data_IF_569247933883
#
_entry.id   IF_569247933883
#
_cell.length_a   1.000
_cell.length_b   1.000
_cell.length_c   1.000
_cell.angle_alpha   90.00
_cell.angle_beta   90.00
_cell.angle_gamma   90.00
#
_symmetry.space_group_name_H-M   'P 1'
#
loop_
_entity.id
_entity.type
_entity.pdbx_description
1 polymer ?
#
# COMPACT_ATOMS: atom_id res chain seq x y z
N UNK A 1 -22.17 -24.11 2.08
CA UNK A 1 -22.10 -23.08 1.06
C UNK A 1 -20.41 -22.28 1.32
N UNK A 2 -20.15 -21.55 0.31
CA UNK A 2 -19.09 -20.67 -0.01
C UNK A 2 -18.95 -20.33 -0.59
N UNK A 3 -17.78 -18.75 -0.53
CA UNK A 3 -17.96 -17.67 -1.81
C UNK A 3 -16.53 -17.30 -2.12
N UNK A 4 -16.32 -17.80 -2.90
CA UNK A 4 -14.44 -17.65 -3.50
C UNK A 4 -14.57 -15.89 -4.00
N UNK A 5 -13.63 -15.62 -3.58
CA UNK A 5 -13.39 -13.87 -4.75
C UNK A 5 -11.76 -14.33 -4.47
N UNK A 6 -11.44 -14.36 -6.11
CA UNK A 6 -10.15 -13.81 -6.71
C UNK A 6 -10.02 -12.97 -7.03
N UNK A 7 -8.75 -12.13 -7.24
CA UNK A 7 -8.12 -11.19 -6.96
C UNK A 7 -8.75 -10.12 -6.24
N UNK A 8 -9.15 -10.24 -5.31
CA UNK A 8 -9.77 -9.14 -4.13
C UNK A 8 -8.99 -7.72 -4.61
N UNK A 9 -8.14 -7.89 -4.92
CA UNK A 9 -6.90 -6.20 -5.42
C UNK A 9 -8.21 -5.36 -6.08
N UNK A 10 -8.55 -6.06 -6.77
CA UNK A 10 -8.93 -5.26 -8.68
C UNK A 10 -10.82 -4.92 -8.24
N UNK A 11 -10.70 -5.31 -7.01
CA UNK A 11 -11.56 -4.46 -6.57
C UNK A 11 -11.65 -2.93 -5.28
N UNK A 12 -10.22 -2.74 -5.35
CA UNK A 12 -10.17 -1.74 -5.22
C UNK A 12 -10.16 -0.46 -5.41
N UNK A 13 -11.07 -0.67 -6.47
CA UNK A 13 -11.56 0.87 -7.46
C UNK A 13 -12.90 0.85 -7.69
N UNK A 14 -13.62 -0.06 -7.53
CA UNK A 14 -14.80 -0.65 -7.64
C UNK A 14 -15.99 0.21 -6.70
N UNK A 15 -16.67 1.03 -7.12
CA UNK A 15 -17.66 1.64 -6.55
C UNK A 15 -18.56 1.37 -5.41
N UNK A 16 -19.13 0.11 -5.82
CA UNK A 16 -20.14 -0.61 -5.16
C UNK A 16 -19.23 -1.72 -4.31
N UNK A 17 -18.06 -2.18 -4.69
CA UNK A 17 -17.26 -3.23 -3.45
C UNK A 17 -17.25 -2.98 -2.24
N UNK A 18 -17.43 -1.88 -1.47
CA UNK A 18 -18.07 -2.34 0.15
C UNK A 18 -19.63 -3.06 -0.23
N UNK A 19 -20.37 -2.83 -0.60
CA UNK A 19 -21.74 -3.30 -0.82
C UNK A 19 -21.88 -4.73 -0.99
N UNK A 20 -21.08 -5.18 -2.22
CA UNK A 20 -21.05 -6.49 -2.59
C UNK A 20 -20.18 -7.58 -1.09
N UNK A 21 -19.56 -6.98 -0.57
CA UNK A 21 -18.81 -7.68 0.86
C UNK A 21 -19.55 -7.95 2.03
N UNK A 22 -20.25 -6.44 2.38
CA UNK A 22 -21.63 -6.58 3.29
C UNK A 22 -22.15 -7.61 3.21
N UNK A 23 -22.58 -7.65 1.64
CA UNK A 23 -23.78 -8.89 1.24
C UNK A 23 -23.50 -10.42 1.47
N UNK A 24 -22.08 -10.16 0.73
CA UNK A 24 -21.40 -11.40 0.53
C UNK A 24 -21.36 -12.10 2.00
N UNK A 25 -20.91 -11.62 3.14
CA UNK A 25 -20.51 -11.42 4.76
C UNK A 25 -22.10 -12.08 5.69
N UNK A 26 -23.00 -10.95 5.04
CA UNK A 26 -24.29 -11.09 5.55
C UNK A 26 -25.08 -12.51 4.79
N UNK A 27 -25.16 -12.69 4.19
CA UNK A 27 -25.69 -14.06 3.53
C UNK A 27 -24.86 -15.49 4.14
N UNK A 28 -23.80 -15.46 5.04
CA UNK A 28 -22.91 -16.18 5.71
C UNK A 28 -23.84 -16.16 7.42
N UNK A 29 -24.50 -15.30 7.83
CA UNK A 29 -25.24 -15.40 8.85
C UNK A 29 -26.25 -16.59 9.10
N UNK A 30 -27.21 -16.53 7.99
CA UNK A 30 -27.86 -17.70 8.29
C UNK A 30 -27.43 -19.45 7.54
N UNK A 31 -25.86 -19.16 7.70
CA UNK A 31 -25.17 -20.32 7.13
C UNK A 31 -23.89 -20.91 7.96
N UNK A 32 -23.80 -21.57 9.30
CA UNK A 32 -22.92 -21.77 10.05
C UNK A 32 -21.68 -22.32 9.68
N UNK A 33 -21.80 -23.10 8.45
CA UNK A 33 -21.06 -24.24 8.15
C UNK A 33 -20.09 -23.36 6.56
N UNK A 34 -21.16 -21.79 6.43
CA UNK A 34 -20.24 -21.09 5.38
C UNK A 34 -19.16 -20.80 5.66
N UNK A 35 -18.20 -20.44 4.43
CA UNK A 35 -17.27 -19.24 4.62
C UNK A 35 -16.61 -18.68 3.40
N UNK A 36 -16.31 -17.40 3.58
CA UNK A 36 -15.41 -16.77 2.52
C UNK A 36 -14.28 -17.04 2.42
N UNK A 37 -13.55 -17.49 1.04
CA UNK A 37 -12.34 -17.23 0.46
C UNK A 37 -12.02 -15.93 -0.05
N UNK A 38 -11.12 -15.84 0.40
CA UNK A 38 -10.62 -14.39 -0.61
C UNK A 38 -9.58 -14.90 -1.22
N UNK A 39 -8.84 -14.53 -2.15
CA UNK A 39 -7.10 -15.09 -2.90
C UNK A 39 -6.86 -14.12 -3.37
N UNK A 40 -5.38 -13.17 -3.06
CA UNK A 40 -4.90 -12.20 -3.84
C UNK A 40 -3.92 -12.20 -4.02
N UNK A 41 -3.18 -11.24 -5.17
CA UNK A 41 -1.60 -10.86 -4.78
C UNK A 41 -1.91 -9.37 -4.65
N UNK A 42 -0.42 -8.80 -4.94
CA UNK A 42 -0.79 -7.28 -4.26
C UNK A 42 -1.39 -6.41 -5.83
N UNK A 43 -2.12 -5.28 -5.21
CA UNK A 43 -2.57 -4.65 -6.50
C UNK A 43 -1.42 -3.63 -7.10
N UNK A 44 -1.32 -2.86 -8.19
CA UNK A 44 -0.61 -2.59 -9.21
C UNK A 44 -0.57 -0.85 -9.05
N UNK A 45 -1.49 -0.58 -7.55
CA UNK A 45 -1.15 0.88 -6.82
C UNK A 45 -1.27 0.45 -5.52
N UNK A 46 -0.77 1.54 -4.95
CA UNK A 46 -1.31 1.58 -3.27
C UNK A 46 -2.70 1.22 -3.14
N UNK A 47 -2.46 0.02 -2.17
CA UNK A 47 -4.00 -0.54 -1.46
C UNK A 47 -5.04 1.13 -1.37
N UNK A 48 -6.20 0.54 -1.91
CA UNK A 48 -7.04 1.18 -1.82
C UNK A 48 -8.71 1.19 -1.30
N UNK A 49 -9.61 1.22 -1.15
CA UNK A 49 -10.99 0.74 -0.86
C UNK A 49 -11.52 -0.54 -0.07
N UNK A 50 -12.43 -1.10 -0.60
CA UNK A 50 -12.38 -2.72 -0.05
C UNK A 50 -11.03 -3.48 0.32
N UNK A 51 -10.13 -3.73 -0.83
CA UNK A 51 -8.83 -4.82 -0.57
C UNK A 51 -8.42 -3.86 0.40
N UNK A 52 -8.14 -2.58 0.63
CA UNK A 52 -7.25 -2.01 1.94
C UNK A 52 -7.72 -2.49 3.12
N UNK A 53 -9.06 -2.40 3.58
CA UNK A 53 -9.75 -3.06 4.24
C UNK A 53 -10.05 -4.42 4.79
N UNK A 54 -9.74 -4.84 3.87
CA UNK A 54 -9.54 -6.58 3.68
C UNK A 54 -8.00 -6.82 4.30
N UNK A 55 -7.40 -6.31 3.91
CA UNK A 55 -5.96 -6.20 3.92
C UNK A 55 -5.52 -6.28 5.13
N UNK A 56 -6.41 -4.98 5.60
CA UNK A 56 -5.71 -4.08 6.90
C UNK A 56 -6.15 -5.02 8.08
N UNK A 57 -7.36 -5.77 8.07
CA UNK A 57 -7.98 -6.14 8.68
C UNK A 57 -7.40 -8.17 9.01
N UNK A 58 -6.90 -8.30 7.72
CA UNK A 58 -5.99 -9.57 8.07
C UNK A 58 -4.68 -9.11 8.88
N UNK A 59 -4.18 -8.09 8.46
CA UNK A 59 -3.04 -8.08 9.58
C UNK A 59 -3.58 -7.91 10.51
N UNK A 60 -4.19 -7.04 11.16
CA UNK A 60 -4.74 -7.15 12.55
C UNK A 60 -4.75 -8.06 13.30
N UNK A 61 -5.25 -9.13 12.56
CA UNK A 61 -5.52 -10.65 12.79
C UNK A 61 -4.52 -11.64 13.30
N UNK A 62 -3.52 -11.13 12.32
CA UNK A 62 -1.98 -12.02 12.10
C UNK A 62 -1.41 -11.35 13.34
N UNK A 63 -1.62 -10.42 13.81
CA UNK A 63 -0.44 -9.22 15.14
C UNK A 63 -1.24 -9.45 16.28
N UNK A 64 -2.74 -10.05 16.14
CA UNK A 64 -3.13 -10.13 17.32
C UNK A 64 -3.87 -8.77 17.86
N UNK A 65 -4.03 -8.31 17.16
CA UNK A 65 -4.86 -6.54 17.58
C UNK A 65 -6.01 -6.54 17.17
N UNK A 66 -6.26 -7.48 16.28
CA UNK A 66 -8.20 -8.36 16.16
C UNK A 66 -8.61 -9.32 16.75
N UNK A 67 -9.73 -9.74 17.02
CA UNK A 67 -10.40 -11.37 17.17
C UNK A 67 -11.48 -11.29 16.44
N UNK A 68 -11.19 -12.21 14.81
CA UNK A 68 -12.17 -12.72 14.16
C UNK A 68 -11.96 -13.86 14.16
N UNK A 69 -13.17 -14.64 13.39
CA UNK A 69 -13.51 -16.09 13.08
C UNK A 69 -12.78 -15.78 11.26
N UNK A 70 -11.37 -15.61 11.48
CA UNK A 70 -10.90 -15.03 10.19
C UNK A 70 -9.46 -15.84 10.07
N UNK A 71 -9.10 -16.86 9.28
CA UNK A 71 -7.59 -17.33 9.16
C UNK A 71 -7.22 -16.16 8.35
N UNK A 72 -5.82 -15.91 8.59
CA UNK A 72 -5.04 -14.79 7.76
C UNK A 72 -3.93 -15.24 7.27
N UNK A 73 -3.78 -15.78 6.11
CA UNK A 73 -2.58 -16.52 5.40
C UNK A 73 -1.96 -15.43 4.59
N UNK A 74 -0.99 -14.74 4.81
CA UNK A 74 -0.38 -13.70 4.22
C UNK A 74 1.04 -13.99 4.15
N UNK A 75 1.73 -13.96 3.21
CA UNK A 75 3.38 -14.09 2.26
C UNK A 75 3.03 -12.46 1.91
N UNK A 76 3.66 -12.21 2.92
CA UNK A 76 4.77 -10.95 2.62
C UNK A 76 5.78 -10.70 3.11
N UNK A 77 6.78 -10.09 2.79
CA UNK A 77 8.06 -9.59 3.88
C UNK A 77 7.60 -8.39 4.60
N UNK A 78 8.18 -8.14 5.89
CA UNK A 78 8.22 -7.60 6.73
C UNK A 78 8.80 -6.35 6.20
N UNK A 79 7.80 -4.90 6.22
CA UNK A 79 7.96 -3.58 5.94
C UNK A 79 9.28 -2.87 5.95
N UNK A 80 10.27 -3.30 6.72
CA UNK A 80 11.50 -2.92 7.19
C UNK A 80 12.35 -3.83 5.86
N UNK A 81 11.87 -4.88 5.19
CA UNK A 81 13.02 -5.61 4.10
C UNK A 81 12.20 -5.02 2.65
N UNK A 82 10.81 -4.76 2.73
CA UNK A 82 10.25 -4.51 1.56
C UNK A 82 11.25 -2.50 1.17
N UNK A 83 11.31 -1.69 2.08
CA UNK A 83 11.29 -0.17 1.69
C UNK A 83 13.06 -0.29 1.74
N UNK A 84 13.85 -1.37 2.36
CA UNK A 84 15.40 -2.04 2.05
C UNK A 84 15.53 -2.14 0.47
N UNK A 85 14.73 -3.00 0.02
CA UNK A 85 14.64 -3.39 -1.43
C UNK A 85 15.29 -5.26 -0.76
N UNK A 86 14.95 -5.49 0.01
CA UNK A 86 16.15 -7.06 0.18
C UNK A 86 14.94 -7.46 -0.75
N UNK A 87 14.01 -7.56 -1.18
CA UNK A 87 12.91 -8.43 -1.84
C UNK A 87 13.52 -8.88 -3.10
N UNK A 88 14.44 -8.09 -3.43
CA UNK A 88 15.33 -7.98 -4.65
C UNK A 88 16.65 -9.58 -4.48
N UNK A 89 16.62 -9.50 -3.02
CA UNK A 89 17.75 -11.10 -2.82
C UNK A 89 16.92 -12.50 -3.11
N UNK A 90 17.59 -13.15 -3.61
CA UNK A 90 16.90 -14.08 -4.27
C UNK A 90 16.63 -15.39 -2.98
N UNK A 91 17.33 -15.24 -1.64
CA UNK A 91 17.25 -15.87 -0.58
C UNK A 91 15.82 -15.50 0.01
N UNK A 92 15.59 -14.58 -0.29
CA UNK A 92 13.91 -14.15 0.10
C UNK A 92 12.70 -14.69 -0.55
N UNK A 93 13.02 -14.88 -1.68
CA UNK A 93 11.93 -15.11 -2.48
C UNK A 93 10.91 -16.73 -1.86
N UNK A 94 11.41 -17.38 -1.67
CA UNK A 94 10.65 -18.33 -0.69
C UNK A 94 9.75 -17.97 0.45
N UNK A 95 9.87 -17.07 1.03
CA UNK A 95 9.18 -16.17 2.17
C UNK A 95 7.94 -15.47 1.43
N UNK A 96 7.97 -15.39 0.21
CA UNK A 96 6.45 -14.88 -0.30
C UNK A 96 5.92 -15.58 -1.89
N UNK A 97 6.78 -16.47 -2.10
CA UNK A 97 6.35 -17.69 -2.74
C UNK A 97 6.84 -19.08 -2.73
N UNK A 98 5.65 -19.79 -2.05
CA UNK A 98 5.13 -20.76 -1.59
C UNK A 98 5.78 -21.90 -1.95
N UNK A 99 5.38 -21.90 -3.24
CA UNK A 99 5.76 -22.75 -4.77
C UNK A 99 6.80 -22.36 -5.11
N UNK A 100 7.39 -21.86 -4.91
CA UNK A 100 8.98 -21.45 -5.56
C UNK A 100 9.63 -22.88 -5.77
N UNK A 101 10.33 -23.00 -7.26
CA UNK A 101 10.75 -23.99 -7.45
C UNK A 101 10.28 -25.65 -7.90
N UNK A 102 8.52 -25.20 -7.78
CA UNK A 102 7.53 -26.19 -8.10
C UNK A 102 7.47 -25.50 -9.15
N UNK A 103 5.82 -24.56 -8.97
CA UNK A 103 5.41 -23.59 -10.28
C UNK A 103 5.41 -22.69 -10.33
N UNK A 104 6.75 -21.99 -9.94
CA UNK A 104 7.61 -20.89 -9.94
C UNK A 104 8.95 -21.12 -10.01
N UNK A 105 9.60 -21.06 -11.26
CA UNK A 105 10.77 -21.12 -11.11
C UNK A 105 12.26 -19.94 -10.65
N UNK A 106 12.98 -20.26 -9.82
CA UNK A 106 13.94 -19.26 -9.71
C UNK A 106 14.76 -18.76 -10.21
N UNK A 107 15.19 -19.09 -11.62
CA UNK A 107 15.77 -18.91 -12.37
C UNK A 107 14.98 -17.82 -13.60
N UNK A 108 13.69 -18.18 -13.55
CA UNK A 108 12.47 -17.16 -14.38
C UNK A 108 12.13 -16.09 -13.34
N UNK A 109 12.18 -16.05 -12.51
CA UNK A 109 12.19 -15.13 -11.45
C UNK A 109 13.44 -14.16 -11.13
N UNK A 110 14.91 -14.39 -11.57
CA UNK A 110 16.09 -13.73 -11.59
C UNK A 110 15.80 -13.25 -13.04
N UNK A 111 15.47 -13.89 -14.18
CA UNK A 111 15.44 -13.03 -15.50
C UNK A 111 14.73 -12.06 -15.41
N UNK A 112 13.40 -12.09 -14.89
CA UNK A 112 12.45 -10.96 -14.83
C UNK A 112 12.82 -9.82 -14.05
N UNK A 113 13.60 -10.04 -12.55
CA UNK A 113 13.97 -8.87 -12.38
C UNK A 113 15.15 -8.12 -13.08
N UNK A 114 15.90 -9.02 -13.63
CA UNK A 114 17.21 -8.60 -14.60
C UNK A 114 16.63 -7.42 -15.47
N UNK A 115 15.88 -8.22 -16.22
CA UNK A 115 14.33 -7.56 -17.41
C UNK A 115 14.32 -6.10 -16.77
N UNK A 116 13.28 -6.29 -15.66
CA UNK A 116 12.71 -5.52 -14.94
C UNK A 116 14.01 -4.05 -14.57
N UNK A 117 14.89 -4.34 -13.95
CA UNK A 117 16.34 -3.52 -13.62
C UNK A 117 16.46 -2.37 -14.81
N UNK A 118 16.37 -3.30 -16.05
CA UNK A 118 17.00 -2.42 -16.98
C UNK A 118 15.70 -1.51 -17.89
N UNK A 119 14.40 -1.89 -17.73
CA UNK A 119 13.34 -1.39 -18.26
C UNK A 119 12.79 -0.10 -17.31
N UNK A 120 13.13 -0.05 -16.10
CA UNK A 120 13.08 1.07 -15.47
C UNK A 120 11.95 0.73 -14.10
N UNK A 121 11.74 2.16 -13.87
CA UNK A 121 10.90 1.71 -12.44
C UNK A 121 9.55 1.35 -12.79
N UNK A 122 8.92 1.40 -13.94
CA UNK A 122 7.45 1.56 -14.00
C UNK A 122 7.61 -0.50 -13.47
N UNK A 123 8.32 -1.07 -14.22
CA UNK A 123 8.31 -2.76 -14.68
C UNK A 123 8.81 -3.14 -13.33
N UNK A 124 9.94 -1.97 -13.00
CA UNK A 124 10.43 -3.00 -11.51
C UNK A 124 9.09 -2.85 -10.27
N UNK A 125 8.41 -1.69 -10.15
CA UNK A 125 7.29 -1.80 -9.42
C UNK A 125 6.31 -3.20 -10.00
N UNK A 126 5.96 -3.31 -10.80
CA UNK A 126 5.09 -4.06 -11.52
C UNK A 126 5.53 -5.38 -11.13
N UNK A 127 6.57 -5.90 -11.44
CA UNK A 127 7.37 -7.16 -11.10
C UNK A 127 7.20 -7.35 -9.56
N UNK A 128 7.92 -6.18 -8.78
CA UNK A 128 7.26 -5.97 -7.11
C UNK A 128 6.29 -6.65 -6.87
N UNK A 129 5.44 -5.74 -7.12
CA UNK A 129 4.11 -6.86 -6.27
C UNK A 129 3.66 -7.51 -6.92
N UNK A 130 3.93 -7.79 -8.02
CA UNK A 130 2.92 -8.95 -8.87
C UNK A 130 3.94 -10.05 -8.21
N UNK A 131 5.06 -10.20 -8.32
CA UNK A 131 6.19 -11.47 -8.15
C UNK A 131 6.45 -11.82 -6.62
N UNK A 132 6.58 -10.57 -6.29
CA UNK A 132 7.39 -10.42 -4.69
C UNK A 132 6.54 -9.57 -3.39
N UNK A 133 5.11 -10.01 -3.94
CA UNK A 133 4.02 -9.06 -3.16
C UNK A 133 4.42 -7.78 -2.02
N UNK A 134 5.30 -6.95 -3.14
CA UNK A 134 5.82 -5.68 -2.59
C UNK A 134 4.61 -4.62 -2.51
N UNK A 135 4.22 -4.21 -1.73
CA UNK A 135 3.14 -3.04 -1.25
C UNK A 135 3.89 -1.69 -1.93
N UNK A 136 2.96 -1.34 -3.76
CA UNK A 136 3.49 -0.14 -3.76
C UNK A 136 3.27 1.05 -3.07
N UNK A 137 4.23 1.22 -3.14
CA UNK A 137 3.98 3.10 -1.68
C UNK A 137 4.34 4.35 -2.81
N UNK A 138 4.36 4.94 -2.26
CA UNK A 138 4.83 6.30 -3.26
C UNK A 138 5.86 5.93 -3.91
N UNK A 139 7.29 5.90 -4.01
CA UNK A 139 8.38 5.57 -4.43
C UNK A 139 8.76 4.37 -5.39
N UNK A 140 7.75 3.52 -5.42
CA UNK A 140 7.50 2.63 -6.54
C UNK A 140 6.08 2.68 -7.60
N UNK A 141 5.66 4.18 -7.46
CA UNK A 141 4.68 4.24 -8.41
C UNK A 141 5.17 4.94 -10.16
N UNK A 142 4.94 4.46 -11.28
CA UNK A 142 5.77 4.59 -12.39
C UNK A 142 5.38 6.32 -12.62
N UNK A 143 4.28 7.26 -12.42
CA UNK A 143 3.93 8.37 -12.28
C UNK A 143 4.51 8.94 -10.48
N UNK A 144 4.98 8.83 -10.20
CA UNK A 144 5.57 9.61 -8.80
C UNK A 144 6.12 10.49 -9.33
N UNK A 145 6.00 12.02 -7.99
CA UNK A 145 6.89 13.05 -8.49
C UNK A 145 8.29 12.49 -7.76
N UNK A 146 9.14 13.19 -8.47
CA UNK A 146 10.42 12.74 -8.11
C UNK A 146 11.01 12.82 -6.93
N UNK A 147 10.51 13.87 -5.74
CA UNK A 147 10.75 13.92 -4.52
C UNK A 147 9.93 12.76 -3.39
N UNK A 148 9.07 11.88 -4.07
CA UNK A 148 8.90 11.26 -3.68
C UNK A 148 9.60 9.98 -2.57
N UNK A 149 10.50 9.66 -3.29
CA UNK A 149 11.40 8.97 -2.27
C UNK A 149 12.14 9.60 -1.14
N UNK A 150 11.97 10.58 -1.54
CA UNK A 150 12.78 11.99 -0.38
C UNK A 150 11.68 12.42 0.93
N UNK A 151 10.46 11.98 0.36
CA UNK A 151 8.92 12.65 1.19
C UNK A 151 8.98 12.31 2.48
N UNK A 152 9.57 11.24 3.40
CA UNK A 152 9.38 10.47 4.22
C UNK A 152 10.77 11.14 4.87
N UNK A 153 11.69 10.98 4.57
CA UNK A 153 12.98 11.80 5.23
C UNK A 153 13.38 12.92 5.60
N UNK A 154 12.40 13.71 4.68
CA UNK A 154 12.28 15.32 4.78
C UNK A 154 11.11 15.58 6.15
N UNK A 155 10.34 14.23 6.28
CA UNK A 155 9.94 14.79 7.27
C UNK A 155 10.38 15.15 8.45
N UNK A 156 9.67 16.61 9.20
CA UNK A 156 10.55 17.26 10.47
C UNK A 156 9.37 16.55 11.76
N UNK A 157 9.66 15.94 12.30
CA UNK A 157 9.05 15.47 13.78
C UNK A 157 8.36 16.72 14.46
N UNK A 158 7.52 16.48 14.55
CA UNK A 158 6.89 17.76 15.67
C UNK A 158 6.79 19.24 15.50
N UNK A 159 6.96 19.41 13.87
CA UNK A 159 6.70 20.53 13.39
C UNK A 159 4.88 20.72 12.93
N UNK A 160 4.31 21.43 13.86
CA UNK A 160 2.96 21.70 14.04
C UNK A 160 2.82 22.89 12.90
N UNK A 161 1.17 23.61 12.79
CA UNK A 161 1.48 24.98 12.29
C UNK A 161 1.88 26.11 12.81
N UNK A 162 1.78 25.73 14.02
CA UNK A 162 1.84 27.40 14.85
C UNK A 162 3.50 27.49 14.97
N UNK A 163 4.32 26.37 14.83
CA UNK A 163 5.81 26.22 14.88
C UNK A 163 6.18 26.94 13.49
N UNK A 164 5.50 26.46 12.24
CA UNK A 164 5.61 27.27 11.39
C UNK A 164 5.84 28.29 10.76
N UNK A 165 4.39 29.04 11.23
CA UNK A 165 4.46 30.14 11.40
C UNK A 165 5.40 31.11 11.86
N UNK A 166 5.08 30.58 13.13
CA UNK A 166 6.52 31.45 14.01
C UNK A 166 7.66 31.37 13.31
N UNK A 167 8.20 30.22 13.15
CA UNK A 167 9.81 30.08 11.87
C UNK A 167 9.98 30.61 10.61
N UNK A 168 8.66 30.96 9.80
CA UNK A 168 8.94 31.30 8.49
C UNK A 168 8.93 33.00 8.41
N UNK A 169 9.54 33.79 7.57
CA UNK A 169 9.67 35.12 6.89
C UNK A 169 8.55 35.52 5.73
N UNK A 170 7.58 34.23 5.52
CA UNK A 170 6.59 34.18 4.36
C UNK A 170 5.98 33.12 4.55
N UNK A 171 4.56 32.41 4.57
CA UNK A 171 3.74 31.55 4.66
C UNK A 171 2.55 31.90 3.28
N UNK A 172 2.36 31.20 2.69
CA UNK A 172 1.32 30.74 1.90
C UNK A 172 0.63 29.70 2.11
N UNK A 173 -0.95 29.73 2.22
CA UNK A 173 -1.93 28.80 2.35
C UNK A 173 -2.68 28.56 1.06
N UNK A 174 -2.32 27.25 0.73
CA UNK A 174 -3.31 26.64 -0.04
C UNK A 174 -4.79 25.94 0.85
N UNK A 175 -6.25 25.63 0.32
CA UNK A 175 -7.07 25.49 0.42
C UNK A 175 -7.70 24.83 -0.43
N UNK A 176 -7.92 23.65 -0.37
CA UNK A 176 -9.02 22.54 -1.69
C UNK A 176 -10.13 22.04 -1.22
N UNK A 177 -11.03 22.49 -1.37
CA UNK A 177 -12.20 22.08 -1.02
C UNK A 177 -13.50 21.39 -2.35
N UNK A 178 -13.90 20.45 -2.69
CA UNK A 178 -14.58 19.41 -3.50
C UNK A 178 -15.84 19.63 -2.89
N UNK A 179 -16.79 18.70 -3.58
CA UNK A 179 -18.27 18.84 -3.63
C UNK A 179 -18.67 18.11 -2.10
N UNK A 180 -19.85 17.30 -2.06
CA UNK A 180 -20.18 16.68 -1.07
C UNK A 180 -19.50 15.06 -0.44
N UNK A 181 -18.77 15.02 -1.46
CA UNK A 181 -18.41 13.47 -1.65
C UNK A 181 -16.86 13.84 -1.85
N UNK A 182 -15.68 15.10 -1.38
CA UNK A 182 -14.54 15.17 -1.70
C UNK A 182 -13.73 16.26 -0.16
N UNK A 183 -12.65 15.66 -0.15
CA UNK A 183 -12.11 16.98 0.94
C UNK A 183 -11.69 17.15 0.83
N UNK A 184 -11.98 18.38 2.46
CA UNK A 184 -11.48 19.39 2.21
C UNK A 184 -9.66 19.53 2.60
N UNK A 185 -9.15 20.23 1.79
CA UNK A 185 -7.89 19.82 1.79
C UNK A 185 -6.98 21.54 2.28
N UNK A 186 -6.02 21.24 3.59
CA UNK A 186 -5.51 22.51 4.13
C UNK A 186 -4.14 22.45 3.76
N UNK A 187 -2.65 23.67 2.79
CA UNK A 187 -2.11 23.12 3.05
C UNK A 187 -1.37 24.38 3.33
N UNK A 188 0.07 24.41 4.10
CA UNK A 188 0.18 25.52 4.38
C UNK A 188 2.69 25.14 4.08
N UNK A 189 2.55 26.31 3.02
CA UNK A 189 4.35 26.35 2.77
C UNK A 189 4.60 27.41 3.39
N UNK A 190 5.90 27.57 4.10
CA UNK A 190 6.54 28.45 4.41
C UNK A 190 7.88 29.03 4.06
N UNK A 191 8.73 29.68 4.04
CA UNK A 191 10.19 29.56 4.31
C UNK A 191 11.22 30.33 5.41
N UNK A 192 11.16 29.09 5.85
CA UNK A 192 12.29 29.51 6.98
C UNK A 192 13.01 30.99 7.01
N UNK A 193 13.00 31.59 7.88
CA UNK A 193 13.81 32.54 8.14
C UNK A 193 14.81 32.78 8.04
N UNK A 194 15.39 31.14 8.74
CA UNK A 194 17.36 31.32 9.06
C UNK A 194 18.05 30.32 7.76
N UNK A 195 17.26 29.45 7.82
CA UNK A 195 17.90 28.25 7.05
C UNK A 195 17.87 28.37 5.48
N UNK A 196 16.43 28.95 5.19
CA UNK A 196 16.15 29.74 4.16
C UNK A 196 15.32 27.82 3.39
N UNK A 197 14.90 27.45 4.07
CA UNK A 197 14.32 26.15 3.97
C UNK A 197 13.17 26.33 3.53
N UNK A 198 12.21 25.40 2.52
CA UNK A 198 11.03 25.63 2.69
C UNK A 198 9.89 24.28 3.34
N UNK A 199 9.06 24.78 4.60
CA UNK A 199 8.70 23.98 5.11
C UNK A 199 7.34 23.76 5.05
N UNK A 200 6.45 21.93 5.15
CA UNK A 200 5.38 22.30 4.45
C UNK A 200 4.54 21.64 5.89
N UNK A 201 3.27 21.73 6.01
CA UNK A 201 2.49 21.35 6.62
C UNK A 201 1.00 20.94 6.22
N UNK A 202 0.36 19.95 6.27
CA UNK A 202 -1.12 19.88 5.81
C UNK A 202 -1.95 18.72 6.66
#
# INVERSE_FOLDING_TARGET
TFTLIDETHEFATKSKADAVFIEVRGALAARPDGFLLQITTRSKAPPAGVFKKELDRARAVRDGELVLPLLAVLYELPAKMQKSGGWKDAATWGLVNPNLNRSVDKAFLADQLTTALRDGPAELALLASQHFNVQIGLGLKSNSWVGANYWEGAALQGLDLKSLIARCEVAVVGIDGGGLDDLMGLAVIGRDRETKDWLHWA
#
